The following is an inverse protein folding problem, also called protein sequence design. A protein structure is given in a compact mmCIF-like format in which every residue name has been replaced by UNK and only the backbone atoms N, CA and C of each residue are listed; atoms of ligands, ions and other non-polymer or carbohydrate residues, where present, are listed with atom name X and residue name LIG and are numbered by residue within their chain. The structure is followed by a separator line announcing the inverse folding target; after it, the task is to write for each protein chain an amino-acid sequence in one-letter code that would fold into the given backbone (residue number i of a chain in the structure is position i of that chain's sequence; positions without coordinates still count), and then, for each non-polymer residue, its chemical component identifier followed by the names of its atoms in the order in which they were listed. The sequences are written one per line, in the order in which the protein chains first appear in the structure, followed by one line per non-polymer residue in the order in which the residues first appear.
data_IF_034734761388
#
_entry.id   IF_034734761388
#
_cell.length_a   1.000
_cell.length_b   1.000
_cell.length_c   1.000
_cell.angle_alpha   90.00
_cell.angle_beta   90.00
_cell.angle_gamma   90.00
#
_symmetry.space_group_name_H-M   'P 1'
#
loop_
_entity.id
_entity.type
_entity.pdbx_description
1 polymer ?
#
# COMPACT_ATOMS: atom_id res chain seq x y z
N UNK A 1 -31.96 18.80 22.52
CA UNK A 1 -30.45 18.50 22.65
C UNK A 1 -29.61 18.96 21.97
N UNK A 2 -28.20 19.16 22.11
CA UNK A 2 -27.29 20.19 21.89
C UNK A 2 -26.68 19.58 20.80
N UNK A 3 -26.95 20.30 19.81
CA UNK A 3 -25.40 19.90 18.30
C UNK A 3 -24.24 19.74 19.02
N UNK A 4 -23.58 18.84 18.98
CA UNK A 4 -21.95 18.56 18.82
C UNK A 4 -21.29 18.08 20.31
N UNK A 5 -22.41 17.22 20.80
CA UNK A 5 -21.33 16.61 22.10
C UNK A 5 -21.53 15.04 21.65
N UNK A 6 -21.49 14.56 20.80
CA UNK A 6 -21.55 12.84 20.47
C UNK A 6 -20.01 13.23 19.21
N UNK A 7 -18.90 12.34 19.77
CA UNK A 7 -17.49 11.99 18.98
C UNK A 7 -18.45 11.57 17.64
N UNK A 8 -17.60 11.63 16.35
CA UNK A 8 -17.80 11.41 15.24
C UNK A 8 -17.79 9.53 14.79
N UNK A 9 -18.52 8.95 14.67
CA UNK A 9 -18.41 7.02 14.38
C UNK A 9 -17.66 7.48 13.04
N UNK A 10 -16.06 6.93 13.43
CA UNK A 10 -15.29 6.32 12.07
C UNK A 10 -15.27 5.11 11.81
N UNK A 11 -15.47 4.15 10.73
CA UNK A 11 -15.61 3.20 10.21
C UNK A 11 -14.30 3.08 9.10
N UNK A 12 -13.65 2.26 8.95
CA UNK A 12 -12.41 1.83 8.56
C UNK A 12 -13.17 0.52 7.77
N UNK A 13 -13.07 0.51 6.04
CA UNK A 13 -12.90 -0.89 5.83
C UNK A 13 -11.59 -0.91 4.59
N UNK A 14 -10.93 -2.11 4.81
CA UNK A 14 -9.77 -2.34 4.37
C UNK A 14 -9.75 -3.93 3.52
N UNK A 15 -9.36 -3.68 2.03
CA UNK A 15 -9.53 -4.98 1.25
C UNK A 15 -8.19 -4.84 0.83
N UNK A 16 -7.64 -6.12 0.35
CA UNK A 16 -6.37 -6.42 -0.10
C UNK A 16 -6.33 -6.49 -1.46
N UNK A 17 -6.87 -6.42 -2.16
CA UNK A 17 -7.38 -6.31 -3.76
C UNK A 17 -7.43 -4.99 -3.91
N UNK A 18 -6.73 -4.72 -5.21
CA UNK A 18 -6.34 -5.16 -6.46
C UNK A 18 -4.88 -5.75 -6.36
N UNK A 19 -4.43 -5.35 -4.99
CA UNK A 19 -2.68 -5.28 -4.77
C UNK A 19 -2.48 -7.04 -4.63
N UNK A 20 -2.83 -7.88 -4.31
CA UNK A 20 -2.33 -9.25 -4.13
C UNK A 20 -2.60 -9.88 -5.44
N UNK A 21 -3.66 -9.20 -6.23
CA UNK A 21 -3.71 -9.67 -8.04
C UNK A 21 -2.73 -8.96 -8.33
N UNK A 22 -2.22 -7.78 -8.41
CA UNK A 22 -1.31 -7.38 -9.09
C UNK A 22 -0.20 -7.55 -8.71
N UNK A 23 0.54 -8.60 -7.67
CA UNK A 23 1.60 -9.03 -7.41
C UNK A 23 1.78 -10.34 -7.94
N UNK A 24 0.74 -11.28 -8.19
CA UNK A 24 0.32 -12.64 -8.16
C UNK A 24 0.96 -12.51 -9.73
N UNK A 25 -0.11 -11.41 -10.34
CA UNK A 25 -0.71 -11.74 -11.97
C UNK A 25 0.32 -10.47 -13.03
N UNK A 26 0.74 -9.67 -11.89
CA UNK A 26 1.13 -8.05 -12.69
C UNK A 26 -0.11 -6.84 -12.65
N UNK A 27 0.70 -5.91 -12.75
CA UNK A 27 -0.90 -4.41 -12.68
C UNK A 27 -1.56 -4.79 -13.74
N UNK A 28 -1.30 -5.11 -14.81
CA UNK A 28 -2.03 -4.92 -16.22
C UNK A 28 -2.75 -6.21 -16.60
N UNK A 29 -2.67 -7.28 -15.73
CA UNK A 29 -3.57 -8.78 -16.12
C UNK A 29 -5.17 -8.54 -15.87
N UNK A 30 -5.63 -9.99 -16.47
CA UNK A 30 -7.37 -9.31 -16.31
C UNK A 30 -7.74 -9.39 -15.09
N UNK A 31 -6.78 -10.71 -14.00
CA UNK A 31 -7.04 -10.47 -13.08
C UNK A 31 -7.40 -9.06 -11.84
N UNK A 32 -6.31 -8.75 -12.01
CA UNK A 32 -6.43 -7.23 -11.14
C UNK A 32 -7.60 -6.66 -11.67
N UNK A 33 -8.01 -6.93 -13.21
CA UNK A 33 -9.39 -6.10 -14.04
C UNK A 33 -10.33 -6.31 -13.22
N UNK A 34 -10.67 -7.81 -12.98
CA UNK A 34 -11.52 -8.52 -12.54
C UNK A 34 -11.94 -8.17 -10.94
N UNK A 35 -10.60 -7.99 -10.34
CA UNK A 35 -10.85 -7.77 -8.42
C UNK A 35 -10.87 -6.29 -8.43
N UNK A 36 -10.69 -5.20 -9.54
CA UNK A 36 -11.12 -3.96 -9.42
C UNK A 36 -12.74 -3.45 -9.76
N UNK A 37 -13.24 -4.95 -10.23
CA UNK A 37 -14.90 -4.71 -10.87
C UNK A 37 -15.31 -5.28 -9.32
N UNK A 38 -15.10 -6.57 -8.48
CA UNK A 38 -15.13 -7.26 -7.26
C UNK A 38 -15.54 -5.84 -6.49
N UNK A 39 -14.73 -5.08 -6.32
CA UNK A 39 -14.30 -3.76 -5.12
C UNK A 39 -15.61 -2.93 -5.73
N UNK A 40 -16.01 -2.65 -6.96
CA UNK A 40 -17.07 -1.49 -7.49
C UNK A 40 -17.99 -2.04 -7.51
N UNK A 41 -18.21 -3.47 -7.11
CA UNK A 41 -19.41 -4.23 -6.96
C UNK A 41 -19.90 -3.66 -5.08
N UNK A 42 -18.70 -4.22 -4.34
CA UNK A 42 -18.66 -3.55 -3.10
C UNK A 42 -19.42 -2.23 -2.83
N UNK A 43 -18.29 -1.54 -3.01
CA UNK A 43 -18.44 0.13 -3.41
C UNK A 43 -20.00 0.37 -3.40
N UNK A 44 -20.63 -0.03 -4.79
CA UNK A 44 -21.96 -0.06 -5.03
C UNK A 44 -22.97 -0.41 -4.55
N UNK A 45 -22.35 -1.86 -3.72
CA UNK A 45 -23.71 -2.28 -2.02
C UNK A 45 -23.82 -1.44 -1.30
N UNK A 46 -22.55 -0.70 -0.55
CA UNK A 46 -22.12 0.23 0.66
C UNK A 46 -23.16 1.16 0.22
N UNK A 47 -23.04 2.16 -1.10
CA UNK A 47 -23.43 3.42 -1.40
C UNK A 47 -25.12 2.79 -0.96
N UNK A 48 -25.61 1.73 -2.16
CA UNK A 48 -27.20 1.16 -2.29
C UNK A 48 -27.50 1.21 -0.70
N UNK A 49 -26.78 0.55 0.19
CA UNK A 49 -26.97 0.62 1.79
C UNK A 49 -27.68 2.14 2.24
N UNK A 50 -26.63 2.45 2.05
CA UNK A 50 -26.29 4.15 2.78
C UNK A 50 -27.55 4.94 2.06
N UNK A 51 -28.21 4.79 0.53
CA UNK A 51 -29.48 5.32 0.54
C UNK A 51 -30.01 5.30 1.14
N UNK A 52 -30.61 3.76 0.82
CA UNK A 52 -31.85 2.95 1.78
C UNK A 52 -31.79 3.61 2.98
N UNK A 53 -31.07 3.39 3.72
CA UNK A 53 -31.06 4.16 4.96
C UNK A 53 -31.29 5.47 5.16
N UNK A 54 -31.49 6.51 3.93
CA UNK A 54 -31.12 7.48 4.02
C UNK A 54 -30.22 8.17 4.90
N UNK A 55 -29.21 7.91 4.82
CA UNK A 55 -27.71 8.22 5.32
C UNK A 55 -26.58 9.00 4.47
N UNK A 56 -27.15 8.67 3.32
CA UNK A 56 -25.61 8.83 2.13
C UNK A 56 -25.58 10.25 2.52
N UNK A 57 -26.51 11.52 2.75
CA UNK A 57 -26.40 13.04 2.71
C UNK A 57 -25.74 12.85 3.90
N UNK A 58 -25.21 12.01 4.76
CA UNK A 58 -24.89 12.55 6.00
C UNK A 58 -23.50 11.95 6.55
N UNK A 59 -23.23 11.25 5.81
CA UNK A 59 -21.77 10.32 6.04
C UNK A 59 -20.92 11.49 5.14
N UNK A 60 -19.55 11.62 5.37
CA UNK A 60 -18.48 12.22 4.32
C UNK A 60 -17.73 10.07 4.06
N UNK A 61 -17.88 9.60 2.55
CA UNK A 61 -17.06 9.01 2.34
C UNK A 61 -15.86 9.01 1.13
N UNK A 62 -14.72 8.76 2.00
CA UNK A 62 -12.98 8.60 1.07
C UNK A 62 -12.57 7.56 0.95
N UNK A 63 -12.58 6.98 -0.39
CA UNK A 63 -12.04 5.88 -0.92
C UNK A 63 -10.62 6.61 -1.57
N UNK A 64 -9.79 5.55 -0.95
CA UNK A 64 -8.83 5.84 -1.06
C UNK A 64 -7.70 4.62 -1.55
N UNK A 65 -6.48 4.67 -1.97
CA UNK A 65 -5.64 4.05 -1.59
C UNK A 65 -4.50 4.22 -0.93
N UNK A 66 -3.59 3.29 -0.82
CA UNK A 66 -2.24 3.69 0.15
C UNK A 66 -1.04 3.42 -1.03
N UNK A 67 -1.15 2.77 -2.01
CA UNK A 67 0.08 2.73 -3.02
C UNK A 67 -0.74 2.06 -4.49
N UNK A 68 -0.22 2.51 -5.37
CA UNK A 68 -0.01 1.45 -6.85
C UNK A 68 0.48 0.44 -6.99
N UNK A 69 0.43 -0.43 -8.14
CA UNK A 69 1.24 -1.29 -8.32
C UNK A 69 2.25 -0.50 -9.88
N UNK A 70 3.33 -1.93 -9.96
CA UNK A 70 4.49 -1.61 -11.14
C UNK A 70 4.64 -2.62 -11.54
N UNK A 71 4.83 -3.10 -12.74
CA UNK A 71 5.62 -4.28 -13.17
C UNK A 71 6.53 -4.13 -13.20
N UNK A 72 7.90 -5.49 -13.12
CA UNK A 72 9.05 -5.03 -13.62
C UNK A 72 9.78 -6.38 -14.61
N UNK A 73 10.39 -6.27 -14.76
CA UNK A 73 11.39 -7.22 -15.67
C UNK A 73 12.82 -8.00 -14.42
N UNK A 74 13.03 -9.22 -14.63
CA UNK A 74 14.02 -9.54 -14.08
C UNK A 74 15.19 -9.38 -14.26
N UNK A 75 15.67 -8.92 -15.73
CA UNK A 75 16.67 -8.84 -16.55
C UNK A 75 16.77 -7.10 -15.77
N UNK A 76 16.14 -5.73 -14.96
CA UNK A 76 16.53 -4.89 -14.28
C UNK A 76 16.49 -4.89 -13.48
N UNK A 77 16.88 -6.16 -12.72
CA UNK A 77 17.00 -6.61 -11.00
C UNK A 77 18.30 -6.75 -10.87
N UNK A 78 19.04 -5.27 -10.02
CA UNK A 78 20.16 -5.15 -9.12
C UNK A 78 20.50 -5.96 -8.30
N UNK A 79 21.48 -6.94 -8.21
CA UNK A 79 21.98 -7.78 -7.02
C UNK A 79 23.01 -6.86 -6.61
N UNK A 80 22.41 -5.94 -5.34
CA UNK A 80 23.25 -5.15 -4.63
C UNK A 80 24.26 -5.55 -4.09
N UNK A 81 24.34 -6.91 -3.19
CA UNK A 81 25.76 -7.81 -2.72
C UNK A 81 26.57 -7.87 -3.02
N UNK A 82 26.52 -7.85 -4.87
CA UNK A 82 27.88 -7.98 -5.86
C UNK A 82 28.62 -6.29 -6.00
N UNK A 83 27.95 -5.74 -5.92
CA UNK A 83 28.40 -3.98 -5.26
C UNK A 83 28.72 -3.21 -4.30
N UNK A 84 28.36 -4.03 -2.64
CA UNK A 84 29.08 -3.86 -1.53
C UNK A 84 29.72 -4.33 -1.33
N UNK A 85 30.38 -3.79 -0.19
CA UNK A 85 31.48 -3.95 0.19
C UNK A 85 31.13 -5.08 1.20
N UNK A 86 32.21 -5.85 1.94
CA UNK A 86 32.12 -6.82 3.13
C UNK A 86 30.77 -6.39 4.14
N UNK A 87 30.13 -7.66 3.85
CA UNK A 87 29.05 -7.38 4.80
C UNK A 87 29.26 -6.82 6.82
N UNK A 88 30.21 -6.81 7.16
CA UNK A 88 30.84 -6.24 8.30
C UNK A 88 30.75 -4.92 8.14
N UNK A 89 30.95 -4.16 7.25
CA UNK A 89 30.92 -3.18 6.83
C UNK A 89 29.68 -2.09 7.18
N UNK A 90 28.50 -2.54 7.02
CA UNK A 90 27.16 -2.10 6.63
C UNK A 90 26.08 -3.21 7.46
N UNK A 91 25.05 -2.60 7.80
CA UNK A 91 23.46 -3.48 8.10
C UNK A 91 22.76 -2.51 7.16
N UNK A 92 22.18 -3.76 6.29
CA UNK A 92 20.91 -3.81 5.90
C UNK A 92 19.60 -3.29 6.62
N UNK A 93 19.04 -2.04 6.86
CA UNK A 93 17.76 -1.56 7.77
C UNK A 93 16.60 -2.23 7.30
N UNK A 94 16.28 -1.72 5.59
CA UNK A 94 15.40 -2.11 4.59
C UNK A 94 15.56 -2.86 3.93
N UNK A 95 14.88 -3.30 3.36
CA UNK A 95 15.26 -4.26 2.19
C UNK A 95 13.78 -4.99 1.34
N UNK A 96 13.12 -4.22 0.51
CA UNK A 96 11.48 -4.17 0.13
C UNK A 96 11.91 -4.29 -1.30
N UNK A 97 12.81 -5.21 -2.33
CA UNK A 97 12.89 -4.62 -3.64
C UNK A 97 13.02 -3.72 -4.35
N UNK A 98 11.95 -2.70 -4.27
CA UNK A 98 12.42 -1.46 -5.19
C UNK A 98 13.18 -0.45 -4.08
N UNK A 99 13.08 -1.01 -2.90
CA UNK A 99 13.73 0.40 -1.69
C UNK A 99 14.44 -0.37 -1.00
N UNK A 100 15.43 -0.06 -0.33
CA UNK A 100 16.47 -0.67 0.60
C UNK A 100 17.30 0.71 1.37
N UNK A 101 17.66 0.21 2.31
CA UNK A 101 18.53 1.27 3.04
C UNK A 101 20.01 0.40 3.86
N UNK A 102 20.93 1.38 3.79
CA UNK A 102 22.43 0.74 4.11
C UNK A 102 22.99 1.76 5.28
N UNK A 103 22.92 1.14 6.85
CA UNK A 103 23.26 1.93 7.68
C UNK A 103 25.19 1.50 7.81
N UNK A 104 26.02 2.18 7.63
CA UNK A 104 27.46 2.01 7.64
C UNK A 104 27.58 1.28 9.22
N UNK A 105 28.57 0.41 9.57
CA UNK A 105 28.60 -0.10 11.29
C UNK A 105 29.72 0.45 11.26
N UNK A 106 31.18 0.65 10.33
CA UNK A 106 32.21 0.92 10.72
C UNK A 106 32.47 2.77 10.20
N UNK A 107 32.34 3.24 11.72
CA UNK A 107 32.53 4.74 11.29
C UNK A 107 33.92 4.37 11.69
N UNK A 108 34.65 5.04 10.54
CA UNK A 108 35.97 5.50 10.36
C UNK A 108 36.68 6.24 11.78
N UNK A 109 36.61 5.93 12.54
CA UNK A 109 37.40 7.08 14.01
C UNK A 109 37.97 8.68 13.21
N UNK A 110 37.84 9.42 13.08
CA UNK A 110 38.19 10.55 12.99
C UNK A 110 39.28 10.79 12.09
N UNK A 111 39.55 11.56 10.65
CA UNK A 111 40.86 12.27 10.48
C UNK A 111 40.67 13.18 10.88
N UNK A 112 40.71 13.52 12.34
CA UNK A 112 41.29 14.61 13.42
C UNK A 112 41.92 14.31 14.61
#
# INVERSE_FOLDING_TARGET
MVEGTRPPVVCHFVFEEPDEAGHCCGPNSANVTEEIKNDDEITGYLLQQLRKENLLDKVNLIITSDHGTAAFNRSTIIQIDKFLPPQSDYKLWVYIGTFFMLNATKHNKSLY
#
